data_IF_843225007231
#
_entry.id   IF_843225007231
#
_cell.length_a   1.000
_cell.length_b   1.000
_cell.length_c   1.000
_cell.angle_alpha   90.00
_cell.angle_beta   90.00
_cell.angle_gamma   90.00
#
_symmetry.space_group_name_H-M   'P 1'
#
loop_
_entity.id
_entity.type
_entity.pdbx_description
1 polymer ?
#
# COMPACT_ATOMS: atom_id res chain seq x y z
N UNK A 1 23.02 32.56 -34.16
CA UNK A 1 23.46 32.08 -32.90
C UNK A 1 22.36 31.60 -32.40
N UNK A 2 21.68 30.37 -33.16
CA UNK A 2 20.52 29.56 -32.27
C UNK A 2 21.35 28.41 -31.63
N UNK A 3 20.57 28.73 -30.32
CA UNK A 3 21.31 27.56 -28.98
C UNK A 3 20.06 26.62 -29.13
N UNK A 4 20.55 25.26 -29.19
CA UNK A 4 19.10 24.14 -29.54
C UNK A 4 19.20 23.46 -27.92
N UNK A 5 17.73 23.54 -28.06
CA UNK A 5 16.95 23.20 -26.17
C UNK A 5 17.11 21.64 -26.85
N UNK A 6 17.93 21.15 -25.61
CA UNK A 6 18.33 19.75 -25.41
C UNK A 6 16.99 19.31 -24.55
N UNK A 7 16.03 18.65 -25.10
CA UNK A 7 15.19 17.89 -24.56
C UNK A 7 15.85 16.46 -23.89
N UNK A 8 15.87 16.68 -22.61
CA UNK A 8 16.39 15.80 -21.73
C UNK A 8 14.94 14.37 -21.68
N UNK A 9 14.65 14.02 -22.92
CA UNK A 9 13.83 12.48 -22.39
C UNK A 9 14.75 11.83 -21.51
N UNK A 10 14.10 11.45 -20.47
CA UNK A 10 14.15 10.97 -19.79
C UNK A 10 12.98 10.02 -19.51
N UNK A 11 14.52 8.58 -20.22
CA UNK A 11 13.51 7.56 -20.80
C UNK A 11 13.34 6.95 -19.15
N UNK A 12 12.60 6.62 -18.92
CA UNK A 12 12.04 5.69 -17.51
C UNK A 12 12.10 4.23 -18.23
N UNK A 13 13.11 3.78 -18.27
CA UNK A 13 13.76 2.71 -18.67
C UNK A 13 13.50 1.90 -17.30
N UNK A 14 12.52 1.42 -17.47
CA UNK A 14 11.96 0.18 -16.75
C UNK A 14 12.82 -0.81 -15.66
N UNK A 15 14.24 -0.44 -15.14
CA UNK A 15 14.75 -1.69 -14.26
C UNK A 15 14.14 -2.74 -14.12
N UNK A 16 13.90 -4.15 -14.99
CA UNK A 16 13.11 -4.47 -14.83
C UNK A 16 14.31 -5.59 -14.37
N UNK A 17 14.59 -5.93 -13.18
CA UNK A 17 14.95 -7.11 -12.30
C UNK A 17 14.12 -7.31 -11.19
N UNK A 18 13.04 -7.44 -11.97
CA UNK A 18 11.98 -8.22 -11.23
C UNK A 18 12.57 -9.78 -10.72
N UNK A 19 13.08 -10.11 -9.29
CA UNK A 19 13.69 -11.20 -9.26
C UNK A 19 12.62 -12.17 -9.65
N UNK A 20 13.53 -13.41 -11.03
CA UNK A 20 12.83 -14.36 -11.95
C UNK A 20 11.84 -14.94 -10.71
N UNK A 21 11.62 -14.66 -9.95
CA UNK A 21 10.24 -15.29 -8.80
C UNK A 21 9.38 -14.39 -8.79
N UNK A 22 9.13 -13.31 -8.62
CA UNK A 22 8.89 -12.29 -7.75
C UNK A 22 7.12 -12.12 -8.43
N UNK A 23 5.75 -12.36 -8.13
CA UNK A 23 4.53 -12.43 -8.85
C UNK A 23 3.71 -11.40 -7.52
N UNK A 24 3.12 -10.86 -8.59
CA UNK A 24 1.51 -9.69 -7.75
C UNK A 24 -0.01 -10.29 -7.90
N UNK A 25 -0.41 -10.70 -7.11
CA UNK A 25 -2.16 -10.87 -7.78
C UNK A 25 -3.12 -10.71 -6.56
N UNK A 26 -4.29 -10.32 -6.71
CA UNK A 26 -5.22 -10.11 -5.98
C UNK A 26 -5.59 -11.22 -4.40
N UNK A 27 -6.00 -11.33 -3.84
CA UNK A 27 -5.75 -12.23 -2.91
C UNK A 27 -7.47 -12.43 -3.07
N UNK A 28 -7.29 -13.84 -2.20
CA UNK A 28 -8.69 -14.53 -2.48
C UNK A 28 -9.03 -15.36 -1.28
N UNK A 29 -10.40 -15.63 -0.91
CA UNK A 29 -10.56 -16.36 0.39
C UNK A 29 -9.90 -17.48 0.77
N UNK A 30 -9.17 -17.99 -0.44
CA UNK A 30 -8.37 -18.90 0.13
C UNK A 30 -6.82 -18.50 0.97
N UNK A 31 -6.39 -16.92 0.85
CA UNK A 31 -5.67 -16.90 1.11
C UNK A 31 -5.88 -15.67 2.40
N UNK A 32 -6.87 -15.60 2.94
CA UNK A 32 -7.36 -15.14 4.39
C UNK A 32 -6.46 -15.73 5.40
N UNK A 33 -5.78 -16.60 5.61
CA UNK A 33 -4.83 -17.09 6.87
C UNK A 33 -3.72 -15.72 6.38
N UNK A 34 -3.06 -16.12 5.73
CA UNK A 34 -2.00 -15.25 5.22
C UNK A 34 -1.89 -13.72 4.97
N UNK A 35 -3.12 -13.16 4.64
CA UNK A 35 -3.51 -11.78 5.02
C UNK A 35 -3.48 -11.31 6.39
N UNK A 36 -4.35 -12.16 6.96
CA UNK A 36 -4.14 -12.14 8.95
C UNK A 36 -2.83 -11.81 9.16
N UNK A 37 -1.47 -12.82 8.86
CA UNK A 37 -0.77 -12.66 8.97
C UNK A 37 -0.18 -11.65 9.07
N UNK A 38 0.24 -11.34 7.82
CA UNK A 38 1.18 -10.28 7.45
C UNK A 38 0.30 -9.03 7.88
N UNK A 39 -0.50 -8.44 7.55
CA UNK A 39 -1.40 -7.88 8.01
C UNK A 39 -1.22 -7.55 9.94
N UNK A 40 -1.49 -8.06 10.60
CA UNK A 40 -1.07 -8.14 12.00
C UNK A 40 0.74 -7.97 12.20
N UNK A 41 1.55 -8.64 11.28
CA UNK A 41 3.17 -8.84 11.50
C UNK A 41 3.21 -6.60 11.37
N UNK A 42 2.45 -5.83 10.29
CA UNK A 42 2.41 -4.80 9.96
C UNK A 42 1.80 -3.58 11.69
N UNK A 43 0.98 -4.54 11.93
CA UNK A 43 0.48 -3.92 13.14
C UNK A 43 1.47 -4.12 14.71
N UNK A 44 2.34 -5.14 14.36
CA UNK A 44 3.45 -5.19 15.96
C UNK A 44 4.55 -4.33 15.50
N UNK A 45 5.06 -4.51 14.24
CA UNK A 45 6.19 -3.53 13.87
C UNK A 45 6.51 -2.25 13.70
N UNK A 46 4.84 -1.42 13.96
CA UNK A 46 4.57 -0.22 14.25
C UNK A 46 3.80 -0.09 15.89
N UNK A 47 4.07 -1.01 16.52
CA UNK A 47 3.72 -1.24 18.30
C UNK A 47 3.81 0.14 18.93
N UNK A 48 5.16 1.36 18.23
CA UNK A 48 5.75 2.01 18.86
C UNK A 48 4.77 3.45 18.74
N UNK A 49 4.24 3.50 17.48
CA UNK A 49 3.45 4.19 16.92
C UNK A 49 2.27 4.65 17.93
N UNK A 50 1.69 5.75 18.50
CA UNK A 50 0.81 5.92 19.35
C UNK A 50 -0.66 5.43 18.77
N UNK A 51 -1.10 5.37 17.52
CA UNK A 51 -2.46 4.59 16.80
C UNK A 51 -2.56 3.12 17.07
N UNK A 52 -1.04 2.64 16.89
CA UNK A 52 -0.90 0.90 16.61
C UNK A 52 -0.82 0.54 18.07
N UNK A 53 -0.16 1.08 18.74
CA UNK A 53 0.52 0.67 20.22
C UNK A 53 -0.34 -0.74 20.93
N UNK A 54 -1.52 -0.26 20.61
CA UNK A 54 -2.18 -0.63 21.65
C UNK A 54 -3.11 -2.21 21.23
N UNK A 55 -2.91 -3.19 20.44
CA UNK A 55 -3.32 -4.22 19.81
C UNK A 55 -4.27 -4.30 20.76
N UNK A 56 -5.43 -4.89 20.24
CA UNK A 56 -6.44 -5.94 20.76
C UNK A 56 -5.75 -7.08 21.27
N UNK A 57 -6.38 -7.36 22.42
CA UNK A 57 -6.20 -8.98 22.94
C UNK A 57 -7.31 -10.04 22.09
N UNK A 58 -8.36 -9.51 21.34
CA UNK A 58 -8.94 -9.92 20.34
C UNK A 58 -8.66 -9.50 19.27
N UNK A 59 -7.79 -9.28 18.67
CA UNK A 59 -7.41 -8.88 17.28
C UNK A 59 -7.45 -10.07 16.27
N UNK A 60 -6.78 -11.09 16.75
CA UNK A 60 -6.95 -12.29 15.05
C UNK A 60 -8.35 -12.44 15.28
N UNK A 61 -9.17 -12.74 16.14
CA UNK A 61 -10.65 -12.95 16.00
C UNK A 61 -10.92 -12.19 15.12
N UNK A 62 -11.35 -10.72 15.52
CA UNK A 62 -11.59 -9.84 15.05
C UNK A 62 -10.73 -9.46 13.04
N UNK A 63 -9.09 -10.17 13.31
CA UNK A 63 -8.86 -10.21 11.67
C UNK A 63 -9.74 -11.03 10.62
N UNK A 64 -9.84 -11.84 11.56
CA UNK A 64 -10.69 -13.17 10.19
C UNK A 64 -11.62 -12.34 9.91
N UNK A 65 -12.97 -12.02 10.70
CA UNK A 65 -14.22 -11.56 10.37
C UNK A 65 -13.60 -9.94 8.87
N UNK A 66 -12.81 -9.08 10.15
CA UNK A 66 -12.91 -8.09 9.19
C UNK A 66 -12.02 -8.89 7.75
N UNK A 67 -11.22 -9.03 7.83
CA UNK A 67 -9.81 -9.10 6.03
C UNK A 67 -11.32 -10.53 5.37
N UNK A 68 -11.89 -11.24 6.06
CA UNK A 68 -12.67 -12.09 4.89
C UNK A 68 -14.43 -10.90 4.52
N UNK A 69 -14.29 -10.35 5.20
CA UNK A 69 -15.38 -8.84 4.85
C UNK A 69 -14.64 -8.49 3.47
N UNK A 70 -13.40 -7.41 3.66
CA UNK A 70 -12.55 -6.88 2.68
C UNK A 70 -12.25 -7.84 1.60
N UNK A 71 -12.30 -8.98 1.79
CA UNK A 71 -11.47 -10.09 0.54
C UNK A 71 -13.01 -10.03 -0.43
N UNK A 72 -14.36 -10.35 0.23
CA UNK A 72 -15.75 -9.95 -0.64
C UNK A 72 -16.01 -8.71 -1.40
N UNK A 73 -15.29 -7.94 -0.55
CA UNK A 73 -16.09 -6.09 -1.26
C UNK A 73 -15.02 -6.10 -2.51
N UNK A 74 -16.46 -5.61 -3.60
CA UNK A 74 -15.98 -5.10 -5.01
C UNK A 74 -15.30 -3.59 -4.92
N UNK A 75 -15.15 -3.01 -3.90
CA UNK A 75 -15.05 -1.40 -3.76
C UNK A 75 -13.97 -1.46 -3.33
N UNK A 76 -13.07 -3.05 -3.13
CA UNK A 76 -11.71 -2.67 -2.73
C UNK A 76 -11.01 -3.94 -3.19
N UNK A 77 -9.73 -4.04 -2.83
CA UNK A 77 -8.93 -5.28 -3.65
C UNK A 77 -7.71 -5.16 -2.18
N UNK A 78 -7.06 -6.02 -2.08
CA UNK A 78 -5.84 -6.75 -1.37
C UNK A 78 -4.67 -7.89 -2.16
N UNK A 79 -4.08 -7.05 -2.66
CA UNK A 79 -2.82 -7.82 -3.21
C UNK A 79 -2.06 -8.01 -2.28
N UNK A 80 -1.52 -9.68 -3.17
CA UNK A 80 -0.49 -10.22 -2.53
C UNK A 80 0.80 -10.27 -3.27
N UNK A 81 2.11 -9.97 -2.67
CA UNK A 81 3.78 -10.74 -3.62
C UNK A 81 3.54 -11.98 -3.13
N UNK A 82 4.30 -12.44 -4.03
CA UNK A 82 4.67 -13.26 -3.89
C UNK A 82 6.23 -13.65 -4.71
N UNK A 83 6.87 -14.56 -3.71
CA UNK A 83 8.24 -14.69 -4.06
C UNK A 83 8.68 -16.30 -3.83
N UNK A 84 8.68 -16.79 -4.96
CA UNK A 84 8.93 -18.31 -5.85
C UNK A 84 7.70 -18.88 -4.81
N UNK A 85 6.49 -18.76 -5.09
CA UNK A 85 4.92 -19.46 -4.11
C UNK A 85 4.97 -19.13 -2.64
N UNK A 86 5.94 -17.86 -2.07
CA UNK A 86 5.45 -17.74 -0.44
C UNK A 86 5.96 -16.20 -0.70
N UNK A 87 4.29 -15.87 -0.05
CA UNK A 87 3.40 -14.43 0.16
C UNK A 87 4.64 -13.82 0.96
N UNK A 88 5.48 -12.44 0.38
CA UNK A 88 6.10 -11.85 0.81
C UNK A 88 6.02 -10.40 1.35
N UNK A 89 4.65 -9.94 0.79
CA UNK A 89 3.84 -8.50 0.96
C UNK A 89 2.66 -8.45 0.74
N UNK A 90 2.24 -7.73 0.98
CA UNK A 90 0.89 -7.24 1.09
C UNK A 90 0.60 -5.72 1.15
N UNK A 91 -0.16 -5.43 0.41
CA UNK A 91 -1.08 -4.19 0.39
C UNK A 91 -2.75 -4.01 -0.29
N UNK A 92 -3.76 -3.31 0.51
CA UNK A 92 -4.91 -3.07 0.55
C UNK A 92 -4.93 -1.77 -0.42
N UNK A 93 -5.87 -1.80 -1.39
CA UNK A 93 -6.41 -0.49 -1.96
C UNK A 93 -7.73 -0.29 -2.22
N UNK A 94 -8.39 0.03 -1.85
CA UNK A 94 -9.80 0.76 -1.71
C UNK A 94 -10.40 1.82 -2.50
N UNK A 95 -11.71 1.98 -3.20
CA UNK A 95 -12.15 3.22 -4.19
C UNK A 95 -12.96 3.49 -3.12
N UNK A 96 -12.35 4.88 -2.43
CA UNK A 96 -13.24 5.92 -1.36
C UNK A 96 -13.52 6.87 -1.55
N UNK A 97 -14.91 7.42 -1.43
CA UNK A 97 -14.93 8.76 -1.71
C UNK A 97 -14.28 10.16 -1.21
N UNK A 98 -14.18 11.03 -1.93
CA UNK A 98 -14.01 12.09 -1.57
C UNK A 98 -14.50 13.11 -0.90
N UNK A 99 -14.10 14.14 -0.54
CA UNK A 99 -15.36 15.38 -0.04
C UNK A 99 -16.43 15.63 -1.00
N UNK A 100 -17.48 15.59 -0.85
CA UNK A 100 -18.81 15.97 -1.61
C UNK A 100 -18.88 17.15 -2.44
N UNK A 101 -18.14 18.11 -2.21
CA UNK A 101 -17.62 19.33 -2.52
C UNK A 101 -16.39 19.63 -3.12
N UNK A 102 -15.39 18.80 -4.05
CA UNK A 102 -14.51 18.47 -4.27
C UNK A 102 -14.42 18.08 -5.40
N UNK A 103 -13.08 18.07 -5.94
CA UNK A 103 -12.81 16.55 -7.18
C UNK A 103 -11.50 16.44 -6.57
N UNK A 104 -11.10 15.27 -6.94
CA UNK A 104 -12.31 14.34 -7.61
C UNK A 104 -12.98 13.27 -6.55
N UNK A 105 -14.45 13.59 -7.01
CA UNK A 105 -15.18 13.04 -5.87
C UNK A 105 -14.74 11.09 -5.29
N UNK A 106 -14.02 10.67 -6.33
CA UNK A 106 -13.37 9.03 -5.71
C UNK A 106 -12.04 9.48 -5.71
N UNK A 107 -10.94 8.97 -4.67
CA UNK A 107 -9.78 8.70 -5.39
C UNK A 107 -9.41 6.85 -4.51
N UNK A 108 -8.26 6.53 -5.31
CA UNK A 108 -7.56 5.44 -4.58
C UNK A 108 -7.45 5.54 -3.10
N UNK A 109 -7.22 4.51 -2.16
CA UNK A 109 -6.70 4.60 -0.85
C UNK A 109 -6.35 3.33 -0.79
N UNK A 110 -5.13 3.20 -0.84
CA UNK A 110 -3.66 2.23 -0.31
C UNK A 110 -3.68 2.63 0.90
N UNK A 111 -3.53 1.52 1.81
CA UNK A 111 -3.32 0.70 3.20
C UNK A 111 -3.07 -0.31 3.59
N UNK A 112 -2.31 -0.63 4.81
CA UNK A 112 -2.23 -1.98 5.31
C UNK A 112 -1.14 -2.39 4.14
N UNK A 113 -0.05 -1.17 4.09
CA UNK A 113 1.24 -1.83 3.54
C UNK A 113 2.43 -3.01 3.81
N UNK A 114 2.51 -3.84 4.28
CA UNK A 114 3.67 -4.58 4.75
C UNK A 114 4.40 -5.40 3.38
N UNK A 115 5.73 -5.60 3.61
CA UNK A 115 6.61 -6.51 3.11
C UNK A 115 7.46 -6.93 4.27
N UNK A 116 7.81 -8.25 4.29
CA UNK A 116 8.34 -9.27 5.05
C UNK A 116 9.94 -8.44 5.47
N UNK A 117 10.53 -8.44 6.71
CA UNK A 117 11.70 -7.45 6.63
C UNK A 117 13.02 -8.11 5.33
N UNK A 118 12.76 -9.32 5.12
CA UNK A 118 13.72 -10.32 4.38
C UNK A 118 13.58 -10.29 3.00
N UNK A 119 12.31 -9.80 2.40
CA UNK A 119 12.32 -9.47 1.16
C UNK A 119 12.42 -7.69 0.32
N UNK A 120 12.62 -6.94 1.86
CA UNK A 120 12.96 -5.84 1.52
C UNK A 120 13.62 -5.41 0.61
N UNK A 121 14.09 -4.21 -0.13
CA UNK A 121 14.36 -3.39 -1.07
C UNK A 121 14.91 -4.64 -2.28
N UNK A 122 14.11 -5.09 -2.72
CA UNK A 122 14.05 -6.13 -3.88
C UNK A 122 12.72 -5.53 -4.61
N UNK A 123 12.43 -4.75 -5.07
CA UNK A 123 11.16 -4.31 -5.12
C UNK A 123 9.88 -4.76 -5.29
N UNK A 124 9.67 -5.30 -4.02
CA UNK A 124 7.95 -5.97 -3.89
C UNK A 124 7.23 -4.63 -3.10
N UNK A 125 7.62 -3.83 -2.96
CA UNK A 125 6.48 -2.67 -2.51
C UNK A 125 6.54 -2.02 -3.97
N UNK A 126 7.39 -1.85 -4.82
CA UNK A 126 7.15 -1.30 -6.02
C UNK A 126 5.86 -2.31 -7.18
N UNK A 127 5.85 -3.22 -7.35
CA UNK A 127 5.01 -4.16 -7.77
C UNK A 127 4.19 -4.06 -6.96
N UNK A 128 3.61 -4.19 -5.88
CA UNK A 128 2.17 -4.08 -4.95
C UNK A 128 1.62 -2.79 -5.46
N UNK A 129 2.64 -2.10 -5.90
CA UNK A 129 1.94 -0.73 -6.02
C UNK A 129 1.51 -0.52 -7.37
N UNK A 130 2.28 -1.06 -8.41
CA UNK A 130 1.89 -0.85 -9.93
C UNK A 130 0.54 -1.26 -10.07
N UNK A 131 0.13 -2.68 -9.44
CA UNK A 131 -0.90 -3.75 -9.12
C UNK A 131 -2.17 -2.71 -8.90
N UNK A 132 -1.84 -1.77 -7.78
CA UNK A 132 -2.85 -0.98 -6.68
C UNK A 132 -3.22 -0.17 -7.93
N UNK A 133 -2.22 0.77 -8.55
CA UNK A 133 -2.17 1.81 -9.86
C UNK A 133 -3.27 1.37 -11.09
N UNK A 134 -2.77 0.40 -11.50
CA UNK A 134 -3.53 -0.42 -12.49
C UNK A 134 -5.32 -0.38 -12.04
N UNK A 135 -5.08 -0.84 -10.79
CA UNK A 135 -6.53 -1.20 -10.78
C UNK A 135 -6.94 -0.13 -10.19
N UNK A 136 -6.79 1.05 -9.36
CA UNK A 136 -7.52 2.51 -10.03
C UNK A 136 -7.64 2.55 -10.91
N UNK A 137 -7.32 2.87 -11.73
CA UNK A 137 -6.97 3.38 -13.21
C UNK A 137 -8.46 2.39 -14.48
N UNK A 138 -8.35 1.18 -13.99
CA UNK A 138 -9.31 0.40 -14.53
C UNK A 138 -10.68 1.07 -13.85
N UNK A 139 -10.81 1.54 -12.68
CA UNK A 139 -12.31 2.03 -12.25
C UNK A 139 -12.19 3.60 -11.89
N UNK A 140 -11.64 4.20 -13.12
CA UNK A 140 -11.46 5.79 -13.39
C UNK A 140 -11.00 6.59 -12.26
N UNK A 141 -10.22 5.79 -11.60
CA UNK A 141 -9.68 6.89 -9.98
C UNK A 141 -8.36 6.97 -10.38
N UNK A 142 -8.55 8.65 -10.42
CA UNK A 142 -7.31 9.54 -10.56
C UNK A 142 -6.39 9.68 -9.73
N UNK A 143 -6.27 9.45 -8.96
CA UNK A 143 -5.65 9.98 -7.40
C UNK A 143 -5.52 8.72 -6.60
N UNK A 144 -4.57 8.90 -6.56
CA UNK A 144 -3.89 7.66 -4.82
C UNK A 144 -4.07 8.43 -4.01
N UNK A 145 -4.55 7.84 -2.31
CA UNK A 145 -4.17 8.86 -1.20
C UNK A 145 -3.18 7.80 -0.37
N UNK A 146 -2.78 7.75 0.52
CA UNK A 146 -2.47 6.86 2.41
C UNK A 146 -1.92 7.77 3.53
N UNK A 147 -1.92 7.05 4.62
CA UNK A 147 -1.33 7.70 5.31
C UNK A 147 -0.06 6.52 6.20
N UNK A 148 1.12 7.76 6.66
CA UNK A 148 1.58 6.35 6.89
C UNK A 148 2.28 7.25 8.56
N UNK A 149 3.35 6.70 9.15
CA UNK A 149 3.78 7.39 10.25
C UNK A 149 4.61 8.24 9.66
N UNK A 150 4.75 9.54 10.42
CA UNK A 150 6.13 10.19 9.92
C UNK A 150 7.18 9.88 10.69
N UNK A 151 7.20 9.42 11.32
CA UNK A 151 8.86 8.77 12.34
C UNK A 151 9.19 7.70 11.22
N UNK A 152 8.51 7.46 10.46
CA UNK A 152 8.87 6.22 9.41
C UNK A 152 9.74 6.24 8.31
N UNK A 153 11.13 6.88 8.54
CA UNK A 153 11.91 7.15 7.20
C UNK A 153 11.99 6.62 6.00
N UNK A 154 11.99 5.64 6.35
CA UNK A 154 12.47 4.16 5.05
C UNK A 154 10.87 4.17 4.46
N UNK A 155 9.69 4.48 5.10
CA UNK A 155 8.55 4.64 4.32
C UNK A 155 8.25 5.80 3.60
N UNK A 156 8.78 6.86 4.14
CA UNK A 156 8.58 8.04 3.44
C UNK A 156 9.54 8.42 2.32
N UNK A 157 10.63 8.05 2.61
CA UNK A 157 11.46 7.84 0.90
C UNK A 157 11.28 7.09 -0.07
N UNK A 158 10.17 6.21 0.40
CA UNK A 158 9.69 4.99 -0.31
C UNK A 158 8.95 5.39 -1.17
N UNK A 159 7.50 6.29 -0.62
CA UNK A 159 6.62 7.00 -1.13
C UNK A 159 7.12 7.97 -1.95
N UNK A 160 7.88 8.74 -1.37
CA UNK A 160 8.47 10.17 -1.97
C UNK A 160 8.84 9.45 -3.51
N UNK A 161 9.65 8.21 -3.53
CA UNK A 161 10.05 7.79 -4.76
C UNK A 161 9.05 7.44 -5.78
N UNK A 162 8.04 6.99 -5.07
CA UNK A 162 6.49 6.20 -5.96
C UNK A 162 6.32 7.50 -6.25
N UNK A 163 6.28 8.97 -6.23
CA UNK A 163 5.35 10.08 -6.62
C UNK A 163 4.38 10.08 -5.35
N UNK A 164 4.80 9.98 -4.56
CA UNK A 164 3.63 10.88 -3.30
C UNK A 164 4.26 12.07 -2.62
N UNK A 165 3.43 13.01 -2.58
CA UNK A 165 3.95 14.48 -1.35
C UNK A 165 2.92 13.80 -0.17
N UNK A 166 3.66 14.41 0.90
CA UNK A 166 2.85 14.77 2.18
C UNK A 166 2.02 15.73 1.60
N UNK A 167 0.97 16.11 2.25
CA UNK A 167 -0.28 17.21 1.84
C UNK A 167 -1.14 17.17 3.22
N UNK A 168 -0.94 16.44 4.22
CA UNK A 168 -1.76 16.49 5.49
C UNK A 168 -0.94 16.26 6.57
N UNK A 169 -0.96 16.15 7.81
CA UNK A 169 -0.95 15.79 9.04
C UNK A 169 -1.51 15.42 9.81
N UNK A 170 -1.52 14.13 9.81
CA UNK A 170 -2.72 13.45 11.63
C UNK A 170 -2.01 13.66 12.94
N UNK A 171 -2.80 14.43 13.65
CA UNK A 171 -2.67 14.89 15.28
C UNK A 171 -3.95 14.09 15.90
N UNK A 172 -2.79 13.70 17.25
CA UNK A 172 -3.28 13.02 18.14
C UNK A 172 -3.44 13.79 19.19
N UNK A 173 -4.30 13.84 20.17
CA UNK A 173 -4.81 14.35 21.48
C UNK A 173 -5.37 13.43 21.92
N UNK A 174 -4.65 12.85 23.13
CA UNK A 174 -5.62 11.91 24.69
C UNK A 174 -6.02 12.69 25.29
N UNK A 175 -7.85 12.66 25.32
CA UNK A 175 -8.49 12.74 26.32
C UNK A 175 -8.44 12.03 27.28
N UNK A 176 -8.19 12.91 28.67
CA UNK A 176 -8.52 12.18 29.87
C UNK A 176 -9.58 12.22 30.28
#
# INVERSE_FOLDING_TARGET
>A
MEHPASDGHMSLEADSRLDAGLTVRAATMADLAVVIELRLALLREHSENPIYRRLRPDAPARASRLFAAQLRCSSEVIFLAESDGVAVGVLRCVASAGLPLLFPSRHGYISSVYVVPSARRHGVLRALFTSAIAWCRERGLREARLHNAVENETANAAWDALGFRVVEHLRVCRLS
#
